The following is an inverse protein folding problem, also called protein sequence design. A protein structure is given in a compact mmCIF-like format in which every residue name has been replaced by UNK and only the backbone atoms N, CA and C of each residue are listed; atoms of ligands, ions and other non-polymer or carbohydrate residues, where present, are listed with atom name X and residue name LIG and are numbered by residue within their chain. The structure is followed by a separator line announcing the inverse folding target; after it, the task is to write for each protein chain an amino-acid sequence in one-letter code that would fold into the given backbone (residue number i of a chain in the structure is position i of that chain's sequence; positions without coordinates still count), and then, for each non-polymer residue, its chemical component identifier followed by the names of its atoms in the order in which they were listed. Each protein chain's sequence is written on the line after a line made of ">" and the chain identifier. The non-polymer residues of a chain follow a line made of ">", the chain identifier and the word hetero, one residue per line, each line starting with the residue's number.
data_IF_481452088480
#
_entry.id   IF_481452088480
#
_cell.length_a   1.000
_cell.length_b   1.000
_cell.length_c   1.000
_cell.angle_alpha   90.00
_cell.angle_beta   90.00
_cell.angle_gamma   90.00
#
_symmetry.space_group_name_H-M   'P 1'
#
loop_
_entity.id
_entity.type
_entity.pdbx_description
1 polymer ?
#
# COMPACT_ATOMS: atom_id res chain seq x y z
N UNK A 1 -0.47 19.39 7.87
CA UNK A 1 -0.58 18.10 6.61
C UNK A 1 -1.43 19.33 5.35
N UNK A 2 -0.81 19.56 4.22
CA UNK A 2 -1.26 20.25 3.17
C UNK A 2 -0.84 19.70 1.76
N UNK A 3 -1.26 19.74 0.38
CA UNK A 3 -1.11 18.30 -0.95
C UNK A 3 0.10 19.35 -1.13
N UNK A 4 1.44 18.54 -1.69
CA UNK A 4 2.53 19.35 -2.45
C UNK A 4 2.64 20.14 -3.37
N UNK A 5 3.25 21.02 -2.93
CA UNK A 5 3.45 22.49 -3.69
C UNK A 5 3.62 21.92 -5.74
N UNK A 6 2.68 22.83 -6.59
CA UNK A 6 1.93 22.89 -7.74
C UNK A 6 1.59 21.15 -8.39
N UNK A 7 0.79 20.68 -7.42
CA UNK A 7 0.39 19.47 -7.59
C UNK A 7 -1.30 20.20 -7.74
N UNK A 8 -2.11 20.11 -9.10
CA UNK A 8 -3.56 20.81 -8.73
C UNK A 8 -3.49 19.04 -8.61
N UNK A 9 -5.04 19.28 -7.97
CA UNK A 9 -6.25 17.92 -7.35
C UNK A 9 -5.79 16.95 -9.01
N UNK A 10 -4.85 15.85 -8.67
CA UNK A 10 -5.45 14.79 -9.24
C UNK A 10 -7.05 14.28 -8.58
N UNK A 11 -8.31 14.14 -9.76
CA UNK A 11 -9.28 13.63 -9.19
C UNK A 11 -9.17 12.39 -8.01
N UNK A 12 -9.15 12.55 -6.82
CA UNK A 12 -9.31 11.29 -5.67
C UNK A 12 -7.93 11.38 -4.75
N UNK A 13 -6.64 11.91 -5.19
CA UNK A 13 -5.69 12.32 -4.68
C UNK A 13 -5.54 13.93 -3.79
N UNK A 14 -4.66 13.67 -2.45
CA UNK A 14 -4.59 14.69 -1.48
C UNK A 14 -5.65 15.61 -1.36
N UNK A 15 -6.86 14.90 -1.53
CA UNK A 15 -8.23 15.64 -0.52
C UNK A 15 -7.92 15.65 0.58
N UNK A 16 -7.50 16.95 1.16
CA UNK A 16 -7.02 17.36 2.41
C UNK A 16 -8.71 17.35 3.75
N UNK A 17 -9.93 17.19 2.90
CA UNK A 17 -10.95 17.57 3.81
C UNK A 17 -11.48 15.83 3.94
N UNK A 18 -10.73 14.69 3.07
CA UNK A 18 -11.98 13.77 3.25
C UNK A 18 -10.43 12.68 3.95
N UNK A 19 -9.32 13.22 4.33
CA UNK A 19 -8.28 12.89 4.92
C UNK A 19 -8.69 13.22 5.96
N UNK A 20 -8.53 14.24 6.38
CA UNK A 20 -9.20 14.74 7.87
C UNK A 20 -10.24 13.74 8.05
N UNK A 21 -11.38 13.88 7.44
CA UNK A 21 -12.65 13.04 8.04
C UNK A 21 -12.29 11.59 8.60
N UNK A 22 -11.85 10.82 7.45
CA UNK A 22 -11.22 9.51 7.62
C UNK A 22 -10.39 9.48 9.28
N UNK A 23 -9.64 10.17 9.55
CA UNK A 23 -8.75 10.25 10.50
C UNK A 23 -10.04 10.83 12.02
N UNK A 24 -10.64 11.39 12.03
CA UNK A 24 -11.86 12.07 12.66
C UNK A 24 -12.29 11.08 13.05
N UNK A 25 -13.32 10.13 12.06
CA UNK A 25 -14.14 9.32 12.63
C UNK A 25 -13.62 8.07 12.83
N UNK A 26 -12.14 7.53 12.43
CA UNK A 26 -11.57 6.04 12.49
C UNK A 26 -11.17 6.80 14.35
N UNK A 27 -10.74 7.23 14.75
CA UNK A 27 -10.51 7.40 15.80
C UNK A 27 -11.32 6.68 17.15
N UNK A 28 -12.49 6.94 17.09
CA UNK A 28 -13.23 6.41 18.07
C UNK A 28 -13.15 4.80 18.19
N UNK A 29 -12.87 3.80 16.61
CA UNK A 29 -12.67 2.63 16.94
C UNK A 29 -11.50 2.22 16.60
N UNK A 30 -10.31 2.68 15.94
CA UNK A 30 -8.84 2.32 15.66
C UNK A 30 -8.19 3.26 16.50
N UNK A 31 -7.24 3.22 17.52
CA UNK A 31 -7.07 4.34 18.27
C UNK A 31 -5.18 4.37 17.36
N UNK A 32 -5.13 3.52 16.34
CA UNK A 32 -4.11 4.09 15.95
C UNK A 32 -3.91 4.96 14.97
N UNK A 33 -4.60 5.40 14.72
CA UNK A 33 -4.38 6.76 14.01
C UNK A 33 -3.94 7.94 14.89
N UNK A 34 -3.70 9.04 13.94
CA UNK A 34 -3.13 10.30 14.70
C UNK A 34 -4.12 10.76 15.06
N UNK A 35 -4.32 11.90 16.10
CA UNK A 35 -5.20 12.99 16.57
C UNK A 35 -5.32 13.78 15.61
N UNK A 36 -6.68 14.34 15.45
CA UNK A 36 -6.46 15.60 14.35
C UNK A 36 -7.70 16.77 14.85
N UNK A 37 -7.32 18.17 14.72
CA UNK A 37 -7.20 19.38 16.04
C UNK A 37 -8.52 20.10 14.97
N UNK A 38 -7.81 20.45 13.54
CA UNK A 38 -8.93 21.05 12.38
C UNK A 38 -8.60 21.26 11.49
N UNK A 39 -9.44 21.68 10.92
CA UNK A 39 -9.28 21.76 8.93
C UNK A 39 -9.40 22.92 8.72
N UNK A 40 -9.03 23.84 7.90
CA UNK A 40 -8.57 24.94 7.00
C UNK A 40 -8.79 24.31 5.29
N UNK A 41 -10.26 25.31 4.77
CA UNK A 41 -9.74 25.06 3.27
C UNK A 41 -9.59 26.58 2.91
N UNK A 42 -9.55 27.73 3.31
CA UNK A 42 -9.10 29.21 3.47
C UNK A 42 -7.54 28.75 2.96
N UNK A 43 -7.59 28.89 1.44
CA UNK A 43 -5.68 29.05 0.48
C UNK A 43 -5.62 29.66 0.65
N UNK A 44 -5.52 31.25 1.42
CA UNK A 44 -4.88 32.54 1.46
C UNK A 44 -3.71 32.32 2.82
N UNK A 45 -4.32 31.42 3.56
CA UNK A 45 -3.37 30.97 4.90
C UNK A 45 -1.85 30.37 4.49
N UNK A 46 -1.94 29.22 4.20
CA UNK A 46 -0.43 28.69 3.60
C UNK A 46 -0.88 28.06 1.89
N UNK A 47 -1.32 28.72 1.10
CA UNK A 47 -1.67 28.47 -0.56
C UNK A 47 -2.26 27.66 -0.75
N UNK A 48 -2.98 26.71 0.06
CA UNK A 48 -4.02 25.60 -0.04
C UNK A 48 -4.49 24.83 0.97
N UNK A 49 -5.84 24.18 0.76
CA UNK A 49 -6.43 23.69 2.14
C UNK A 49 -5.17 22.53 2.99
N UNK A 50 -5.54 22.83 4.15
CA UNK A 50 -4.91 22.17 5.19
C UNK A 50 -5.92 21.34 6.19
N UNK A 51 -4.85 20.40 6.96
CA UNK A 51 -5.56 20.22 8.54
C UNK A 51 -3.99 20.17 8.86
N UNK A 52 -4.87 20.52 10.61
CA UNK A 52 -3.72 20.00 11.55
C UNK A 52 -3.57 18.63 12.27
N UNK A 53 -2.78 18.27 12.68
CA UNK A 53 -2.86 17.00 13.24
C UNK A 53 -1.71 16.47 14.26
N UNK A 54 -1.72 15.65 14.69
CA UNK A 54 -1.03 14.92 16.30
C UNK A 54 0.34 14.92 15.22
N UNK A 55 1.34 15.00 15.68
CA UNK A 55 3.05 14.65 15.17
C UNK A 55 3.62 13.51 15.78
N UNK A 56 3.07 12.02 16.02
CA UNK A 56 3.29 11.14 16.30
C UNK A 56 4.63 10.72 16.20
N UNK A 57 5.17 10.90 17.99
CA UNK A 57 6.53 10.49 18.68
C UNK A 57 6.81 9.16 18.05
N UNK A 58 7.43 8.50 17.72
CA UNK A 58 8.29 7.25 17.48
C UNK A 58 9.35 6.66 16.07
N UNK A 59 9.56 5.38 16.38
CA UNK A 59 9.97 4.70 15.16
C UNK A 59 9.69 4.58 13.95
N UNK A 60 10.42 4.75 12.49
CA UNK A 60 10.06 4.45 11.52
C UNK A 60 10.73 3.64 11.05
N UNK A 61 10.60 2.11 10.26
CA UNK A 61 11.48 1.18 9.71
C UNK A 61 11.44 1.63 8.09
N UNK A 62 12.63 2.26 8.27
CA UNK A 62 12.46 2.77 6.46
C UNK A 62 13.28 1.98 5.77
N UNK A 63 12.62 1.84 4.69
CA UNK A 63 13.04 1.01 3.38
C UNK A 63 14.72 0.77 3.32
N UNK A 64 15.52 2.00 3.24
CA UNK A 64 17.13 2.29 3.21
C UNK A 64 18.02 1.40 4.49
N UNK A 65 16.67 0.90 5.54
CA UNK A 65 17.78 0.32 6.96
C UNK A 65 18.29 -0.60 6.56
N UNK A 66 19.50 -0.71 6.93
CA UNK A 66 20.80 -1.53 6.72
C UNK A 66 20.44 -2.81 7.90
N UNK A 67 21.03 -4.03 7.54
CA UNK A 67 20.64 -4.77 8.57
C UNK A 67 21.74 -4.62 9.86
N UNK A 68 22.50 -4.32 9.60
CA UNK A 68 23.83 -3.73 11.00
C UNK A 68 22.82 -2.52 11.61
N UNK A 69 22.14 -1.67 11.22
CA UNK A 69 21.74 -0.64 12.16
C UNK A 69 19.87 -1.46 12.64
N UNK A 70 19.49 -2.51 11.94
CA UNK A 70 18.34 -2.85 12.51
C UNK A 70 17.90 -3.00 13.46
N UNK A 71 16.84 -3.32 14.41
CA UNK A 71 16.31 -3.73 15.22
C UNK A 71 16.63 -5.09 15.41
N UNK A 72 16.73 -5.96 16.72
CA UNK A 72 17.06 -7.33 16.96
C UNK A 72 15.96 -8.15 15.96
N UNK A 73 16.26 -9.38 15.35
CA UNK A 73 15.08 -9.77 14.85
C UNK A 73 14.02 -10.61 15.42
N UNK A 74 13.98 -10.64 16.74
CA UNK A 74 12.55 -10.84 17.63
C UNK A 74 11.54 -9.68 18.03
N UNK A 75 12.83 -8.51 17.28
CA UNK A 75 11.28 -7.27 17.63
C UNK A 75 10.92 -6.78 16.08
N UNK A 76 11.54 -7.27 14.94
CA UNK A 76 10.88 -7.21 13.37
C UNK A 76 9.64 -8.34 13.15
N UNK A 77 10.13 -9.67 14.27
CA UNK A 77 9.72 -10.78 13.97
C UNK A 77 7.93 -9.94 15.20
N UNK A 78 8.03 -9.55 15.67
CA UNK A 78 6.61 -8.86 16.23
C UNK A 78 5.99 -7.45 15.62
N UNK A 79 7.00 -6.67 15.08
CA UNK A 79 6.52 -5.51 14.20
C UNK A 79 5.52 -6.28 12.93
N UNK A 80 6.16 -7.33 12.56
CA UNK A 80 5.35 -8.12 11.40
C UNK A 80 4.05 -8.75 11.86
N UNK A 81 3.98 -9.49 12.77
CA UNK A 81 2.50 -9.89 13.36
C UNK A 81 1.36 -8.28 13.86
N UNK A 82 2.39 -7.27 14.76
CA UNK A 82 1.77 -6.06 15.15
C UNK A 82 0.89 -5.40 13.87
N UNK A 83 1.94 -5.72 12.75
CA UNK A 83 1.18 -4.74 11.27
C UNK A 83 0.33 -6.04 11.21
N UNK A 84 -0.17 -7.18 10.74
CA UNK A 84 -1.07 -8.08 10.56
C UNK A 84 -2.24 -8.09 11.80
N UNK A 85 -1.83 -7.81 12.52
CA UNK A 85 -3.11 -7.22 13.34
C UNK A 85 -3.70 -5.94 13.35
N UNK A 86 -2.98 -5.02 13.21
CA UNK A 86 -3.63 -3.84 12.92
C UNK A 86 -4.16 -4.02 11.75
N UNK A 87 -3.93 -4.21 10.52
CA UNK A 87 -4.24 -4.65 9.46
C UNK A 87 -5.85 -5.52 9.48
N UNK A 88 -5.94 -6.45 10.18
CA UNK A 88 -7.00 -7.24 10.25
C UNK A 88 -8.11 -6.39 11.70
N UNK A 89 -7.58 -5.84 12.90
CA UNK A 89 -8.26 -4.88 13.27
C UNK A 89 -8.92 -3.44 12.27
N UNK A 90 -8.25 -3.17 11.35
CA UNK A 90 -8.40 -2.37 10.91
C UNK A 90 -9.79 -2.84 9.63
N UNK A 91 -9.66 -3.94 9.02
CA UNK A 91 -10.65 -4.55 8.39
C UNK A 91 -11.79 -4.96 8.74
N UNK A 92 -11.85 -5.28 10.41
CA UNK A 92 -13.23 -5.27 11.14
C UNK A 92 -13.63 -4.34 11.64
N UNK A 93 -13.13 -2.86 11.46
CA UNK A 93 -14.17 -1.92 11.88
C UNK A 93 -15.67 -1.50 11.23
N UNK A 94 -16.85 -1.67 12.03
CA UNK A 94 -17.91 -1.23 12.23
C UNK A 94 -18.44 -0.17 11.37
N UNK A 95 -17.81 0.26 9.78
CA UNK A 95 -18.21 1.17 8.72
C UNK A 95 -19.43 2.64 9.19
N UNK A 96 -20.24 1.79 9.91
CA UNK A 96 -21.30 2.54 10.24
C UNK A 96 -21.66 3.15 11.32
N UNK A 97 -21.02 2.31 12.30
CA UNK A 97 -20.32 2.96 13.70
C UNK A 97 -19.34 4.04 13.83
N UNK A 98 -18.18 3.43 12.71
CA UNK A 98 -17.54 4.82 12.20
C UNK A 98 -17.84 6.04 11.55
N UNK A 99 -19.30 5.99 11.12
CA UNK A 99 -19.84 7.05 10.36
C UNK A 99 -18.83 7.33 8.96
N UNK A 100 -18.37 6.15 8.19
CA UNK A 100 -17.17 6.43 7.08
C UNK A 100 -18.06 5.74 6.17
N UNK A 101 -19.82 5.71 6.08
CA UNK A 101 -20.51 5.06 5.22
C UNK A 101 -20.10 5.55 3.49
N UNK A 102 -20.22 7.22 3.43
CA UNK A 102 -20.04 7.81 2.39
C UNK A 102 -18.44 7.78 1.80
N UNK A 103 -17.70 7.09 2.71
CA UNK A 103 -16.08 6.63 1.94
C UNK A 103 -16.00 6.09 0.99
N UNK A 104 -16.61 5.26 0.21
CA UNK A 104 -16.31 4.52 -1.06
C UNK A 104 -17.64 3.61 -1.08
N UNK A 105 -17.87 2.98 -2.54
CA UNK A 105 -18.81 2.05 -2.78
C UNK A 105 -18.03 0.70 -3.16
N UNK A 106 -18.57 -0.65 -2.02
CA UNK A 106 -18.00 -1.67 -2.18
C UNK A 106 -18.66 -2.46 -3.76
N UNK A 107 -19.84 -2.07 -4.00
CA UNK A 107 -20.23 -2.70 -5.31
C UNK A 107 -19.31 -2.49 -6.56
N UNK A 108 -19.05 -3.75 -7.06
CA UNK A 108 -17.75 -3.74 -8.26
C UNK A 108 -16.75 -2.80 -8.08
N UNK A 109 -16.28 -3.41 -6.87
CA UNK A 109 -15.07 -2.62 -6.36
C UNK A 109 -13.69 -3.03 -7.29
N UNK A 110 -13.53 -4.36 -7.10
CA UNK A 110 -12.29 -5.29 -7.69
C UNK A 110 -12.51 -4.70 -9.34
N UNK A 111 -13.78 -4.97 -9.93
CA UNK A 111 -13.24 -4.59 -11.26
C UNK A 111 -13.34 -3.40 -11.07
N UNK A 112 -13.83 -2.24 -10.89
CA UNK A 112 -13.62 -0.63 -10.97
C UNK A 112 -11.61 -0.70 -10.63
N UNK A 113 -11.30 -1.32 -9.68
CA UNK A 113 -10.12 -1.02 -8.95
C UNK A 113 -8.86 -1.61 -10.48
N UNK A 114 -9.21 -3.11 -10.98
CA UNK A 114 -8.54 -3.63 -12.07
C UNK A 114 -8.45 -2.38 -13.54
N UNK A 115 -9.57 -2.16 -13.63
CA UNK A 115 -10.01 -1.26 -14.99
C UNK A 115 -9.56 -0.05 -14.92
N UNK A 116 -9.55 0.59 -13.62
CA UNK A 116 -8.53 1.75 -13.20
C UNK A 116 -6.88 2.11 -13.17
N UNK A 117 -6.84 0.96 -12.57
CA UNK A 117 -4.98 0.69 -12.79
C UNK A 117 -4.29 0.66 -14.41
N UNK A 118 -5.45 -0.43 -14.95
CA UNK A 118 -5.50 -0.71 -16.56
C UNK A 118 -4.70 0.54 -17.34
N UNK A 119 -6.36 1.51 -17.09
CA UNK A 119 -6.27 2.60 -17.46
C UNK A 119 -5.17 3.65 -17.65
N UNK A 120 -4.82 4.05 -16.27
CA UNK A 120 -3.39 4.55 -15.96
C UNK A 120 -2.60 4.06 -16.19
N UNK A 121 -2.05 2.67 -16.68
CA UNK A 121 -1.09 2.31 -17.17
C UNK A 121 -0.84 2.36 -18.55
N UNK A 122 -1.97 1.92 -18.99
CA UNK A 122 -2.33 2.40 -20.65
C UNK A 122 -1.79 4.30 -21.00
N UNK A 123 -2.08 4.72 -20.46
CA UNK A 123 -1.88 6.69 -19.92
C UNK A 123 -0.35 7.19 -20.13
N UNK A 124 0.08 6.13 -19.30
CA UNK A 124 1.53 6.23 -19.06
C UNK A 124 2.43 5.19 -19.65
N UNK A 125 2.07 4.26 -20.37
CA UNK A 125 3.13 3.41 -21.20
C UNK A 125 4.03 3.80 -22.44
N UNK A 126 5.16 3.84 -22.17
CA UNK A 126 6.79 4.43 -22.81
C UNK A 126 7.14 3.39 -23.72
N UNK A 127 7.36 2.11 -23.27
CA UNK A 127 7.54 0.97 -24.03
C UNK A 127 6.51 0.20 -24.08
N UNK A 128 7.14 -1.04 -24.57
CA UNK A 128 6.02 -2.33 -24.82
C UNK A 128 6.85 -2.87 -23.59
N UNK A 129 6.29 -3.54 -22.41
CA UNK A 129 6.29 -4.44 -21.53
C UNK A 129 5.63 -5.45 -21.81
N UNK A 130 5.56 -6.58 -22.95
CA UNK A 130 4.73 -7.55 -22.49
C UNK A 130 4.47 -8.20 -21.60
N UNK A 131 5.03 -8.90 -20.38
CA UNK A 131 4.37 -9.01 -19.78
C UNK A 131 3.34 -8.17 -18.43
N UNK A 132 3.45 -6.79 -18.71
CA UNK A 132 2.50 -6.34 -18.04
C UNK A 132 0.99 -6.30 -18.68
N UNK A 133 1.28 -6.05 -20.29
CA UNK A 133 0.06 -6.70 -20.92
C UNK A 133 -0.67 -7.67 -20.96
N UNK A 134 0.11 -8.87 -20.00
CA UNK A 134 -0.53 -10.22 -19.84
C UNK A 134 -1.23 -10.37 -18.93
N UNK A 135 -0.39 -9.24 -17.55
CA UNK A 135 -0.78 -9.51 -16.03
C UNK A 135 -2.25 -8.55 -16.33
N UNK A 136 -2.32 -7.98 -17.33
CA UNK A 136 -3.44 -6.91 -17.02
C UNK A 136 -4.97 -7.46 -17.81
N UNK A 137 -4.75 -8.28 -18.70
CA UNK A 137 -5.35 -9.21 -19.30
C UNK A 137 -6.29 -10.26 -18.13
N UNK A 138 -4.80 -11.14 -17.78
CA UNK A 138 -5.03 -12.07 -16.61
C UNK A 138 -6.12 -11.69 -15.24
N UNK A 139 -5.84 -10.31 -15.34
CA UNK A 139 -6.35 -9.66 -13.50
C UNK A 139 -7.92 -8.86 -14.12
N UNK A 140 -8.09 -9.47 -15.39
CA UNK A 140 -9.37 -8.64 -15.97
C UNK A 140 -10.13 -10.24 -15.83
N UNK A 141 -9.51 -11.22 -16.66
CA UNK A 141 -10.20 -12.59 -16.76
C UNK A 141 -10.60 -13.81 -15.22
N UNK A 142 -9.42 -13.30 -14.12
CA UNK A 142 -9.12 -14.04 -12.90
C UNK A 142 -9.75 -13.22 -11.80
N UNK A 143 -11.08 -12.12 -11.84
CA UNK A 143 -11.35 -11.70 -10.63
C UNK A 143 -12.21 -12.54 -9.65
N UNK A 144 -11.89 -12.46 -8.24
CA UNK A 144 -12.42 -13.14 -7.37
C UNK A 144 -13.94 -12.68 -7.13
N UNK A 145 -14.71 -13.26 -6.35
CA UNK A 145 -16.15 -12.75 -6.23
C UNK A 145 -15.74 -11.95 -5.38
N UNK A 146 -16.79 -10.63 -4.91
CA UNK A 146 -16.69 -9.76 -3.91
C UNK A 146 -17.25 -10.18 -2.66
N UNK A 147 -16.17 -9.58 -1.54
CA UNK A 147 -16.59 -9.99 0.07
C UNK A 147 -17.15 -8.33 0.81
N UNK A 148 -17.39 -9.17 1.51
CA UNK A 148 -18.00 -7.64 2.66
C UNK A 148 -17.09 -6.83 2.57
N UNK A 149 -17.74 -5.66 2.02
CA UNK A 149 -16.50 -4.06 2.27
C UNK A 149 -16.26 -4.04 3.99
N UNK A 150 -14.89 -3.44 3.42
CA UNK A 150 -14.38 -2.90 4.98
C UNK A 150 -13.56 -1.63 4.65
N UNK A 151 -13.41 -1.23 5.88
CA UNK A 151 -11.97 -0.15 5.82
C UNK A 151 -10.96 -0.07 4.96
N UNK A 152 -10.34 0.23 4.11
CA UNK A 152 -8.94 -0.42 3.61
C UNK A 152 -8.24 0.82 4.06
N UNK A 153 -7.02 0.75 3.51
CA UNK A 153 -6.04 2.02 3.71
C UNK A 153 -5.18 1.85 2.28
N UNK A 154 -5.06 1.22 1.39
CA UNK A 154 -4.63 0.97 0.23
C UNK A 154 -2.89 1.37 0.06
N UNK A 155 -2.27 1.77 1.42
CA UNK A 155 -1.15 1.87 1.23
C UNK A 155 0.04 1.60 2.44
N UNK A 156 -0.70 0.38 2.89
CA UNK A 156 -0.39 0.06 4.59
C UNK A 156 0.76 -0.90 4.44
N UNK A 157 1.88 -0.20 5.03
CA UNK A 157 3.51 -0.58 4.75
C UNK A 157 4.33 -0.38 6.19
N UNK A 158 5.15 -0.72 6.43
CA UNK A 158 6.29 -0.09 7.18
C UNK A 158 6.65 1.15 6.95
N UNK A 159 6.71 1.52 6.04
CA UNK A 159 6.96 2.90 6.25
C UNK A 159 5.57 4.32 6.89
N UNK A 160 4.49 3.64 6.75
CA UNK A 160 3.08 4.20 7.58
C UNK A 160 3.02 3.71 8.80
N UNK A 161 3.70 3.02 9.32
CA UNK A 161 3.87 2.63 10.75
C UNK A 161 4.84 3.52 11.42
N UNK A 162 4.09 4.29 12.83
CA UNK A 162 4.82 5.02 13.65
C UNK A 162 5.04 4.06 15.00
N UNK A 163 6.13 2.96 15.15
CA UNK A 163 6.37 2.42 16.15
C UNK A 163 6.63 2.68 17.60
N UNK A 164 6.24 2.44 18.71
CA UNK A 164 6.28 2.90 19.81
C UNK A 164 7.87 3.13 20.63
N UNK A 165 8.28 4.01 20.66
CA UNK A 165 9.88 4.66 21.18
C UNK A 165 10.19 4.02 22.01
N UNK A 166 9.55 3.44 22.99
CA UNK A 166 10.01 2.26 24.74
C UNK A 166 10.33 1.14 23.81
N UNK A 167 8.65 -0.05 23.06
CA UNK A 167 8.41 -1.06 22.83
C UNK A 167 8.42 -1.12 21.59
N UNK A 168 9.32 -1.31 20.52
CA UNK A 168 9.60 -1.03 18.58
C UNK A 168 8.81 -2.30 18.92
N UNK A 169 8.32 -3.27 18.99
CA UNK A 169 7.24 -4.48 18.67
C UNK A 169 5.84 -3.52 18.85
N UNK A 170 5.31 -2.36 19.22
CA UNK A 170 4.09 -2.11 19.20
C UNK A 170 3.93 -0.84 18.26
N UNK A 171 3.02 -0.80 17.34
CA UNK A 171 2.37 0.37 16.53
C UNK A 171 1.52 0.94 17.14
N UNK A 172 2.09 2.32 17.27
CA UNK A 172 1.27 3.82 17.72
C UNK A 172 0.70 4.07 16.74
N UNK A 173 1.23 4.10 15.76
CA UNK A 173 -0.03 4.90 14.83
C UNK A 173 0.54 4.35 12.87
N UNK A 174 -0.81 4.39 12.50
CA UNK A 174 -0.39 4.66 11.02
C UNK A 174 -1.23 5.94 10.09
N UNK A 175 0.11 5.85 9.26
CA UNK A 175 0.00 7.60 8.66
C UNK A 175 -0.36 6.89 6.90
N UNK A 176 -0.41 8.01 6.22
CA UNK A 176 -0.90 8.31 5.19
C UNK A 176 -2.38 7.39 4.47
N UNK A 177 -3.47 7.88 5.07
CA UNK A 177 -4.87 7.29 5.26
C UNK A 177 -4.93 8.38 3.46
N UNK A 178 -5.08 9.18 2.86
CA UNK A 178 -5.05 9.89 1.74
C UNK A 178 -5.87 8.92 0.64
N UNK A 179 -5.44 7.69 0.83
CA UNK A 179 -5.53 6.43 -0.21
C UNK A 179 -7.14 5.56 0.39
N UNK A 180 -7.01 5.74 1.84
CA UNK A 180 -8.83 4.67 2.47
C UNK A 180 -9.92 5.02 1.85
N UNK A 181 -10.28 3.91 1.74
CA UNK A 181 -12.00 3.61 1.03
C UNK A 181 -12.66 2.51 1.55
N UNK A 182 -13.82 2.75 1.23
CA UNK A 182 -14.10 1.29 1.68
C UNK A 182 -14.51 0.43 0.38
N UNK A 183 -13.29 -0.84 0.68
CA UNK A 183 -13.28 -1.69 -0.77
C UNK A 183 -13.08 -2.98 0.27
N UNK A 184 -12.65 -4.08 -0.75
CA UNK A 184 -12.15 -5.69 -0.32
C UNK A 184 -10.80 -5.39 0.09
N UNK A 185 -10.74 -5.92 1.34
CA UNK A 185 -10.11 -5.77 2.47
C UNK A 185 -8.89 -6.86 2.04
N UNK A 186 -8.88 -7.74 0.83
CA UNK A 186 -7.73 -8.42 0.62
C UNK A 186 -7.62 -8.07 -0.66
N UNK A 187 -7.98 -7.08 -1.02
CA UNK A 187 -7.33 -6.07 -2.01
C UNK A 187 -5.93 -5.24 -1.51
N UNK A 188 -6.07 -4.45 -0.46
CA UNK A 188 -5.51 -3.92 0.83
C UNK A 188 -4.17 -4.93 0.98
N UNK A 189 -4.91 -5.79 1.78
CA UNK A 189 -3.59 -6.83 1.52
C UNK A 189 -2.42 -7.27 0.81
N UNK A 190 -3.59 -7.73 -0.35
CA UNK A 190 -2.28 -7.73 -2.04
C UNK A 190 -1.91 -6.90 -2.00
N UNK A 191 -2.36 -5.41 -1.75
CA UNK A 191 -1.58 -4.53 -2.06
C UNK A 191 0.19 -4.33 -0.73
N UNK A 192 -0.15 -4.51 0.35
CA UNK A 192 0.95 -4.44 1.19
C UNK A 192 1.66 -5.30 1.02
N UNK A 193 0.92 -6.42 0.49
CA UNK A 193 2.06 -7.78 -0.25
C UNK A 193 3.13 -7.43 -1.22
N UNK A 194 2.11 -6.87 -2.32
CA UNK A 194 3.39 -6.14 -3.25
C UNK A 194 4.27 -5.44 -2.95
N UNK A 195 4.10 -4.80 -1.88
CA UNK A 195 5.61 -4.08 -0.98
C UNK A 195 6.60 -4.98 -0.61
N UNK A 196 5.77 -5.95 0.00
CA UNK A 196 6.78 -7.15 0.86
C UNK A 196 8.02 -7.89 -0.38
N UNK A 197 9.44 -7.67 0.17
CA UNK A 197 10.50 -8.29 -0.78
C UNK A 197 10.91 -9.52 -0.17
N UNK A 198 10.63 -10.74 -0.67
CA UNK A 198 11.59 -11.78 0.35
C UNK A 198 12.96 -11.83 -0.29
N UNK A 199 13.65 -12.58 0.49
CA UNK A 199 15.05 -12.83 0.34
C UNK A 199 15.36 -13.26 -0.44
N UNK A 200 14.53 -14.37 -1.06
CA UNK A 200 14.87 -14.95 -2.87
C UNK A 200 14.58 -14.04 -3.92
N UNK A 201 14.01 -12.96 -3.98
CA UNK A 201 13.23 -11.88 -4.62
C UNK A 201 14.48 -11.61 -5.99
N UNK A 202 13.86 -11.32 -6.90
CA UNK A 202 15.34 -10.56 -7.69
C UNK A 202 15.82 -9.80 -7.05
N UNK A 203 17.00 -9.57 -7.19
CA UNK A 203 17.83 -8.42 -6.25
C UNK A 203 17.60 -6.93 -7.08
N UNK A 204 17.24 -6.87 -8.28
CA UNK A 204 16.74 -5.27 -8.66
C UNK A 204 15.95 -4.77 -7.53
N UNK A 205 14.28 -5.60 -7.08
CA UNK A 205 13.58 -5.52 -5.82
C UNK A 205 14.43 -4.37 -4.80
N UNK A 206 15.27 -5.70 -4.18
CA UNK A 206 16.21 -4.53 -3.23
C UNK A 206 16.61 -3.82 -3.34
N UNK A 207 17.58 -3.27 -4.40
CA UNK A 207 17.86 -2.22 -5.15
C UNK A 207 16.63 -0.70 -4.90
N UNK A 208 15.63 -0.71 -5.84
CA UNK A 208 14.65 0.14 -5.35
C UNK A 208 13.69 0.37 -3.81
N UNK A 209 14.46 -0.63 -2.95
CA UNK A 209 14.27 -0.19 -1.16
C UNK A 209 12.34 -0.08 -1.43
N UNK A 210 11.50 -0.90 -1.89
CA UNK A 210 10.17 -0.90 -1.53
C UNK A 210 9.87 -0.79 -0.14
N UNK A 211 10.46 -1.44 0.20
CA UNK A 211 9.90 -1.94 1.76
C UNK A 211 11.77 -2.38 2.66
N UNK A 212 11.79 -2.55 3.92
CA UNK A 212 12.15 -3.07 4.75
C UNK A 212 12.18 -4.86 4.94
N UNK A 213 11.48 -5.36 4.10
CA UNK A 213 10.67 -6.44 4.97
C UNK A 213 12.01 -7.38 4.36
N UNK A 214 13.30 -7.57 3.64
CA UNK A 214 14.38 -8.06 3.27
C UNK A 214 15.14 -8.48 4.48
N UNK A 215 14.89 -7.53 5.71
CA UNK A 215 15.55 -7.50 7.49
C UNK A 215 15.05 -8.87 7.91
N UNK A 216 16.21 -9.76 8.73
CA UNK A 216 15.87 -10.24 9.29
C UNK A 216 14.94 -10.92 10.41
N UNK A 217 14.03 -11.68 10.46
CA UNK A 217 13.24 -11.73 11.54
C UNK A 217 11.60 -11.78 10.49
N UNK A 218 11.65 -10.70 9.50
CA UNK A 218 10.33 -10.79 8.68
C UNK A 218 10.21 -12.43 8.11
N UNK A 219 8.47 -12.62 8.15
CA UNK A 219 8.55 -14.00 7.59
C UNK A 219 8.20 -13.25 5.75
N UNK A 220 7.56 -14.65 5.44
CA UNK A 220 7.70 -14.83 3.80
C UNK A 220 6.05 -14.17 3.13
N UNK A 221 5.96 -13.59 2.00
CA UNK A 221 4.97 -13.30 1.87
C UNK A 221 3.21 -14.57 2.10
N UNK A 222 3.97 -15.40 1.99
CA UNK A 222 2.75 -16.64 2.28
C UNK A 222 2.94 -16.84 4.14
N UNK A 223 3.93 -16.52 4.94
CA UNK A 223 4.09 -16.46 6.04
C UNK A 223 3.00 -15.10 6.85
N UNK A 224 2.73 -14.31 6.12
CA UNK A 224 2.27 -12.83 6.38
C UNK A 224 0.72 -13.30 5.60
N UNK A 225 0.16 -14.21 4.58
CA UNK A 225 -0.70 -14.30 4.46
C UNK A 225 -1.21 -15.34 5.53
N UNK A 226 -1.00 -16.35 5.57
CA UNK A 226 -0.97 -17.50 6.90
C UNK A 226 -1.32 -16.65 8.42
N UNK A 227 -0.41 -15.62 8.64
CA UNK A 227 -0.65 -14.74 10.20
C UNK A 227 -2.06 -14.11 9.65
N UNK A 228 -2.38 -13.43 8.51
CA UNK A 228 -3.70 -13.08 8.24
C UNK A 228 -4.78 -13.86 8.55
N UNK A 229 -5.07 -14.81 7.56
CA UNK A 229 -5.88 -16.00 7.57
C UNK A 229 -6.19 -16.60 9.53
N UNK A 230 -4.88 -16.90 9.70
CA UNK A 230 -5.34 -16.87 11.25
C UNK A 230 -6.31 -16.17 12.43
N UNK A 231 -5.40 -14.95 12.30
CA UNK A 231 -6.25 -13.71 13.25
C UNK A 231 -7.20 -13.09 12.66
N UNK A 232 -7.87 -13.17 11.24
CA UNK A 232 -8.79 -12.60 10.95
C UNK A 232 -10.06 -14.28 10.86
N UNK A 233 -9.43 -15.01 11.43
CA UNK A 233 -10.29 -16.12 10.65
C UNK A 233 -10.96 -16.36 9.30
N UNK A 234 -10.48 -16.35 8.31
CA UNK A 234 -11.09 -15.96 6.91
C UNK A 234 -10.18 -16.56 6.00
N UNK A 235 -10.54 -17.93 5.08
CA UNK A 235 -9.53 -18.19 4.37
C UNK A 235 -9.62 -17.20 3.21
N UNK A 236 -8.43 -16.83 2.44
CA UNK A 236 -8.40 -16.28 0.93
C UNK A 236 -8.25 -17.16 -0.31
N UNK A 237 -9.74 -17.00 -1.14
CA UNK A 237 -9.54 -17.92 -2.15
C UNK A 237 -8.95 -17.13 -2.89
N UNK A 238 -8.14 -17.85 -4.09
CA UNK A 238 -7.22 -16.87 -4.88
C UNK A 238 -6.03 -15.68 -4.43
N UNK A 239 -5.48 -16.31 -3.66
CA UNK A 239 -4.41 -15.21 -2.59
C UNK A 239 -3.33 -14.98 -4.04
N UNK A 240 -2.77 -15.18 -4.90
CA UNK A 240 -1.94 -15.35 -6.11
C UNK A 240 -3.11 -13.93 -6.68
N UNK A 241 -4.14 -13.65 -7.28
CA UNK A 241 -4.66 -12.27 -8.01
C UNK A 241 -4.56 -11.41 -7.28
N UNK A 242 -4.84 -11.28 -5.49
CA UNK A 242 -4.44 -10.26 -4.50
C UNK A 242 -3.29 -9.79 -4.51
N UNK A 243 -2.31 -10.73 -4.81
CA UNK A 243 -0.80 -10.36 -5.18
C UNK A 243 -0.36 -9.78 -6.31
N UNK A 244 -0.53 -10.13 -7.40
CA UNK A 244 -0.71 -9.77 -8.30
C UNK A 244 -1.29 -8.47 -8.59
N UNK A 245 -2.37 -8.27 -8.47
CA UNK A 245 -2.90 -6.85 -8.40
C UNK A 245 -2.00 -5.55 -7.79
N UNK A 246 -1.27 -5.88 -6.78
CA UNK A 246 -0.91 -5.41 -5.54
C UNK A 246 0.50 -5.26 -6.60
N UNK A 247 1.06 -6.26 -7.17
CA UNK A 247 2.42 -5.76 -8.10
C UNK A 247 1.70 -4.97 -9.41
N UNK A 248 0.97 -5.39 -9.76
CA UNK A 248 0.51 -4.41 -10.83
C UNK A 248 0.54 -2.59 -10.61
N UNK A 249 -0.56 -2.59 -9.57
CA UNK A 249 -0.81 -1.62 -8.60
C UNK A 249 0.86 -0.50 -8.23
N UNK A 250 1.66 -1.26 -7.91
CA UNK A 250 3.13 -0.60 -7.51
C UNK A 250 3.72 -0.50 -9.05
N UNK A 251 3.96 -1.39 -10.05
CA UNK A 251 4.16 -1.23 -11.73
C UNK A 251 3.52 0.10 -11.89
N UNK A 252 2.40 0.23 -12.12
CA UNK A 252 1.57 1.04 -12.81
C UNK A 252 2.31 2.89 -12.17
N UNK A 253 2.28 2.86 -10.67
CA UNK A 253 2.53 3.57 -9.71
C UNK A 253 3.87 4.45 -10.25
N UNK A 254 5.06 3.02 -10.63
CA UNK A 254 6.31 3.09 -10.83
C UNK A 254 6.41 4.02 -12.64
N UNK A 255 5.58 3.58 -13.23
CA UNK A 255 5.63 3.82 -14.66
C UNK A 255 4.83 4.90 -14.78
N UNK A 256 4.00 5.48 -14.09
CA UNK A 256 3.59 7.08 -14.51
C UNK A 256 4.43 7.95 -13.88
N UNK A 257 5.47 7.58 -12.58
CA UNK A 257 6.95 8.42 -12.51
C UNK A 257 7.35 8.58 -13.27
N UNK A 258 7.91 7.50 -14.11
CA UNK A 258 8.67 7.22 -15.24
C UNK A 258 8.31 7.99 -15.92
N UNK A 259 7.16 7.91 -16.73
CA UNK A 259 6.58 8.68 -17.62
C UNK A 259 6.74 10.12 -17.78
N UNK A 260 6.15 10.49 -16.36
CA UNK A 260 6.46 12.08 -16.45
C UNK A 260 8.01 12.52 -16.43
N UNK A 261 9.25 11.65 -16.20
CA UNK A 261 10.47 11.86 -16.04
C UNK A 261 10.96 11.77 -17.70
N UNK A 262 10.37 10.71 -18.71
CA UNK A 262 10.20 10.60 -19.81
C UNK A 262 10.17 11.94 -20.74
N UNK A 263 9.02 12.17 -20.00
CA UNK A 263 8.57 13.69 -20.57
C UNK A 263 8.91 15.03 -20.28
N UNK A 264 10.27 14.88 -19.44
CA UNK A 264 10.65 16.39 -18.48
C UNK A 264 9.92 16.99 -18.07
N UNK A 265 8.42 16.36 -17.38
CA UNK A 265 8.16 17.06 -16.13
C UNK A 265 8.83 17.06 -14.88
N UNK A 266 9.57 16.05 -14.76
CA UNK A 266 10.30 16.18 -13.41
C UNK A 266 12.07 15.51 -13.86
N UNK A 267 13.09 15.82 -13.26
CA UNK A 267 14.52 16.22 -13.78
C UNK A 267 15.43 15.08 -12.50
N UNK A 268 14.40 14.81 -11.82
CA UNK A 268 15.00 13.86 -10.84
C UNK A 268 15.75 12.60 -11.10
N UNK A 269 16.75 12.41 -11.44
CA UNK A 269 17.36 11.36 -11.77
C UNK A 269 17.54 10.09 -11.24
N UNK A 270 16.99 9.91 -10.52
CA UNK A 270 16.10 8.94 -9.35
C UNK A 270 15.35 8.23 -10.06
N UNK A 271 14.70 9.07 -11.16
CA UNK A 271 13.59 8.35 -12.00
C UNK A 271 13.64 7.69 -12.82
N UNK A 272 15.20 8.13 -13.29
CA UNK A 272 15.61 7.51 -14.91
C UNK A 272 15.49 5.74 -14.95
N UNK A 273 15.80 5.09 -13.70
CA UNK A 273 15.68 3.87 -13.54
C UNK A 273 14.45 2.77 -12.93
N UNK A 274 13.18 3.85 -13.06
CA UNK A 274 11.88 3.41 -12.45
C UNK A 274 11.48 1.95 -13.51
N UNK A 275 11.86 1.85 -15.06
CA UNK A 275 11.50 1.11 -15.99
C UNK A 275 11.75 -0.02 -15.33
N UNK A 276 13.59 -0.14 -14.43
CA UNK A 276 13.72 -1.95 -13.97
C UNK A 276 12.85 -2.06 -12.67
N UNK A 277 12.16 -1.07 -12.14
CA UNK A 277 11.35 -1.43 -11.17
C UNK A 277 9.77 -1.88 -11.84
N UNK A 278 9.56 -1.54 -12.78
CA UNK A 278 8.34 -2.00 -13.59
C UNK A 278 8.68 -3.33 -14.07
N UNK A 279 9.91 -3.48 -15.00
CA UNK A 279 10.10 -4.81 -15.50
C UNK A 279 10.15 -6.09 -14.42
N UNK A 280 10.92 -5.33 -13.22
CA UNK A 280 10.69 -6.74 -11.76
C UNK A 280 9.78 -7.46 -11.47
N UNK A 281 8.56 -5.85 -11.15
CA UNK A 281 7.63 -6.34 -10.57
C UNK A 281 6.53 -7.06 -11.94
N UNK A 282 6.48 -7.02 -12.80
CA UNK A 282 6.40 -7.79 -13.82
C UNK A 282 6.66 -9.30 -14.01
N UNK A 283 7.86 -9.42 -13.55
CA UNK A 283 8.28 -10.80 -14.12
C UNK A 283 8.25 -11.09 -12.50
N UNK A 284 8.12 -10.73 -11.33
CA UNK A 284 7.66 -11.32 -9.98
C UNK A 284 5.96 -11.72 -10.36
N UNK A 285 5.16 -10.83 -10.62
CA UNK A 285 3.84 -10.97 -11.27
C UNK A 285 3.40 -12.23 -12.26
N UNK A 286 3.91 -12.66 -12.75
CA UNK A 286 4.17 -13.33 -14.01
C UNK A 286 4.68 -14.67 -13.29
N UNK A 287 6.16 -14.76 -12.95
CA UNK A 287 5.84 -15.75 -12.17
C UNK A 287 4.91 -16.09 -10.69
N UNK A 288 4.37 -15.46 -10.40
CA UNK A 288 3.39 -15.76 -9.30
C UNK A 288 1.91 -16.30 -9.91
N UNK A 289 1.93 -16.14 -10.93
CA UNK A 289 0.60 -16.70 -11.70
C UNK A 289 1.02 -18.28 -12.35
N UNK A 290 2.33 -18.18 -12.68
CA UNK A 290 2.71 -19.31 -13.35
C UNK A 290 2.88 -20.87 -12.21
N UNK A 291 3.47 -20.29 -11.21
CA UNK A 291 3.44 -21.33 -10.15
C UNK A 291 2.34 -21.24 -9.28
N UNK A 292 1.65 -20.89 -9.61
CA UNK A 292 0.52 -19.92 -8.31
C UNK A 292 1.00 -20.05 -7.08
N UNK A 293 1.88 -19.06 -6.50
CA UNK A 293 2.14 -19.06 -5.40
C UNK A 293 2.91 -17.61 -4.93
N UNK A 294 3.20 -17.33 -3.94
CA UNK A 294 3.21 -15.55 -3.68
C UNK A 294 5.05 -15.60 -3.11
N UNK A 295 5.91 -16.98 -2.32
CA UNK A 295 7.21 -16.70 -2.23
C UNK A 295 7.95 -17.72 -3.09
N UNK A 296 9.43 -17.83 -3.21
CA UNK A 296 10.02 -18.49 -3.67
C UNK A 296 9.84 -18.64 -5.33
N UNK A 297 9.80 -17.45 -5.97
CA UNK A 297 9.31 -17.54 -7.41
C UNK A 297 10.33 -17.67 -8.67
N UNK A 298 11.27 -17.67 -8.00
CA UNK A 298 12.71 -18.07 -8.95
C UNK A 298 13.32 -19.33 -7.95
N UNK A 299 12.53 -19.99 -7.28
CA UNK A 299 13.20 -21.43 -6.72
C UNK A 299 12.89 -22.77 -8.24
#
# INVERSE_FOLDING_TARGET
>A
RRPPFGVKSLQGGHDMFREYNVLKNLKSQFAKVPDVYLYCDDSEIIGAPFYLMERVEGYIIRPNLQQKDAPKKEIIQNVSKSLVSSLVELHNIDIEQANLNDLGNINGYIKRQVEGWIKRYNHSKTDALQNMDFIASWLIENQPLEVKGSIVHNDFKYDNLVLNKDDHSKITAILDWEMATIGDPFMDLGTSLGYWVDKNDLPELKLFQLSATTLDGNPTREGILELYEQESGKSIINPVFYYVFGLFKIAVIAQQIYFRYKKGYTKDRRFSLLNLAVMSLSIMAKQAITKNRLSDLFE
#
